data_IF_659291445166
#
_entry.id   IF_659291445166
#
_cell.length_a   1.000
_cell.length_b   1.000
_cell.length_c   1.000
_cell.angle_alpha   90.00
_cell.angle_beta   90.00
_cell.angle_gamma   90.00
#
_symmetry.space_group_name_H-M   'P 1'
#
loop_
_entity.id
_entity.type
_entity.pdbx_description
1 polymer ?
#
# COMPACT_ATOMS: atom_id res chain seq x y z
N UNK A 1 26.11 -5.72 17.05
CA UNK A 1 24.98 -6.62 16.92
C UNK A 1 23.80 -6.72 17.53
N UNK A 2 22.76 -6.21 18.28
CA UNK A 2 22.01 -6.35 19.04
C UNK A 2 21.37 -7.62 19.59
N UNK A 3 21.64 -8.71 18.36
CA UNK A 3 20.81 -9.90 18.80
C UNK A 3 21.18 -10.85 19.03
N UNK A 4 22.56 -11.06 18.86
CA UNK A 4 23.86 -12.35 19.08
C UNK A 4 23.63 -12.62 20.43
N UNK A 5 23.42 -11.82 21.48
CA UNK A 5 23.82 -12.06 23.01
C UNK A 5 22.11 -12.44 23.41
N UNK A 6 20.77 -12.14 22.61
CA UNK A 6 19.36 -12.16 22.76
C UNK A 6 19.29 -13.87 22.09
N UNK A 7 19.99 -13.99 20.91
CA UNK A 7 19.32 -15.03 20.10
C UNK A 7 20.47 -16.58 21.33
N UNK A 8 21.66 -16.63 21.71
CA UNK A 8 22.33 -17.30 22.84
C UNK A 8 21.38 -17.18 23.75
N UNK A 9 21.08 -16.35 24.50
CA UNK A 9 20.13 -16.57 25.60
C UNK A 9 19.00 -17.49 25.28
N UNK A 10 18.05 -16.78 23.95
CA UNK A 10 17.01 -17.79 23.58
C UNK A 10 17.54 -19.33 23.50
N UNK A 11 18.32 -19.56 22.60
CA UNK A 11 18.78 -20.80 22.66
C UNK A 11 19.26 -21.75 23.82
N UNK A 12 19.70 -21.47 24.69
CA UNK A 12 19.43 -21.80 26.04
C UNK A 12 18.60 -22.19 26.66
N UNK A 13 17.33 -21.05 26.66
CA UNK A 13 16.08 -21.39 27.30
C UNK A 13 15.49 -22.25 26.49
N UNK A 14 15.42 -22.40 25.29
CA UNK A 14 14.88 -23.36 24.12
C UNK A 14 14.94 -24.88 24.05
N UNK A 15 16.56 -25.23 24.40
CA UNK A 15 17.18 -26.37 24.43
C UNK A 15 16.82 -27.03 25.41
N UNK A 16 15.58 -26.76 25.98
CA UNK A 16 15.14 -27.02 27.28
C UNK A 16 13.69 -27.31 26.97
N UNK A 17 13.00 -26.86 26.02
CA UNK A 17 11.74 -26.99 25.85
C UNK A 17 11.41 -28.39 25.40
N UNK A 18 9.93 -28.45 25.36
CA UNK A 18 9.71 -30.02 24.78
C UNK A 18 8.46 -29.34 23.84
N UNK A 19 8.56 -30.06 22.80
CA UNK A 19 9.80 -30.64 21.72
C UNK A 19 11.11 -29.46 22.03
N UNK A 20 12.47 -30.35 21.67
CA UNK A 20 13.77 -29.08 21.90
C UNK A 20 13.22 -28.05 21.04
N UNK A 21 13.76 -26.92 20.81
CA UNK A 21 13.70 -26.36 19.69
C UNK A 21 15.49 -26.09 19.89
N UNK A 22 16.19 -26.22 18.56
CA UNK A 22 17.62 -25.67 18.45
C UNK A 22 17.71 -24.88 17.87
N UNK A 23 18.38 -23.77 18.13
CA UNK A 23 18.79 -22.64 17.51
C UNK A 23 20.16 -23.02 16.59
N UNK A 24 20.30 -22.11 15.52
CA UNK A 24 21.50 -22.47 14.83
C UNK A 24 22.13 -21.31 14.02
N UNK A 25 23.32 -20.63 14.19
CA UNK A 25 23.75 -19.29 13.12
C UNK A 25 24.76 -20.11 12.09
N UNK A 26 24.55 -19.29 10.91
CA UNK A 26 25.25 -19.47 9.71
C UNK A 26 25.80 -17.88 8.93
N UNK A 27 27.42 -17.75 9.03
CA UNK A 27 28.12 -16.82 8.32
C UNK A 27 28.42 -16.85 7.08
N UNK A 28 26.71 -16.12 6.67
CA UNK A 28 26.57 -15.92 4.58
C UNK A 28 27.54 -16.14 4.30
N UNK A 29 28.77 -14.69 4.99
CA UNK A 29 29.52 -13.81 4.21
C UNK A 29 30.37 -14.64 3.98
N UNK A 30 30.81 -16.28 4.45
CA UNK A 30 32.10 -17.15 3.62
C UNK A 30 32.19 -17.81 2.77
N UNK A 31 32.59 -17.98 2.10
CA UNK A 31 32.85 -18.16 0.61
C UNK A 31 32.01 -19.47 0.23
N UNK A 32 32.51 -20.49 1.27
CA UNK A 32 31.64 -21.99 1.44
C UNK A 32 30.32 -21.99 1.65
N UNK A 33 29.30 -21.14 2.18
CA UNK A 33 28.02 -20.94 2.67
C UNK A 33 27.20 -20.04 1.61
N UNK A 34 28.26 -19.67 0.43
CA UNK A 34 27.68 -18.60 -0.61
C UNK A 34 26.24 -19.64 -1.18
N UNK A 35 26.21 -20.85 -1.70
CA UNK A 35 25.33 -21.69 -2.04
C UNK A 35 24.42 -21.60 -0.88
N UNK A 36 24.47 -21.89 0.01
CA UNK A 36 23.49 -22.41 1.18
C UNK A 36 22.51 -21.01 1.12
N UNK A 37 23.28 -19.47 1.12
CA UNK A 37 22.85 -18.28 1.43
C UNK A 37 21.85 -18.44 0.23
N UNK A 38 22.12 -18.40 -1.00
CA UNK A 38 21.05 -18.69 -1.97
C UNK A 38 20.34 -18.88 -1.88
N UNK A 39 20.56 -20.57 -1.66
CA UNK A 39 19.19 -21.12 -1.23
C UNK A 39 18.50 -20.52 -0.64
N UNK A 40 18.27 -20.33 0.58
CA UNK A 40 17.69 -20.05 1.65
C UNK A 40 17.13 -18.08 1.05
N UNK A 41 17.56 -17.80 -0.31
CA UNK A 41 17.35 -16.23 -0.82
C UNK A 41 17.63 -15.49 1.01
N UNK A 42 18.66 -15.50 1.36
CA UNK A 42 19.08 -14.39 1.99
C UNK A 42 19.62 -13.21 1.37
N UNK A 43 18.78 -12.08 1.52
CA UNK A 43 19.19 -10.63 0.46
C UNK A 43 19.47 -9.44 1.77
N UNK A 44 19.61 -9.82 3.24
CA UNK A 44 19.80 -9.09 3.91
C UNK A 44 20.02 -9.59 5.56
N UNK A 45 21.13 -9.05 6.25
CA UNK A 45 20.88 -9.19 7.68
C UNK A 45 20.79 -8.13 8.64
N UNK A 46 20.30 -9.22 9.99
CA UNK A 46 20.20 -10.50 9.94
C UNK A 46 19.23 -11.29 9.45
N UNK A 47 18.81 -12.22 8.39
CA UNK A 47 17.59 -13.05 8.32
C UNK A 47 17.28 -14.27 9.17
N UNK A 48 16.09 -15.10 9.96
CA UNK A 48 16.24 -15.96 10.27
C UNK A 48 14.92 -16.78 9.91
N UNK A 49 15.18 -18.02 9.80
CA UNK A 49 14.08 -18.65 9.35
C UNK A 49 14.15 -19.86 10.22
N UNK A 50 12.89 -20.72 10.36
CA UNK A 50 12.31 -21.49 11.11
C UNK A 50 11.86 -22.81 10.04
N UNK A 51 13.03 -23.65 10.12
CA UNK A 51 13.12 -25.01 9.56
C UNK A 51 12.17 -25.88 10.44
N UNK A 52 11.40 -26.56 9.43
CA UNK A 52 10.27 -28.31 10.35
C UNK A 52 10.30 -29.12 9.50
N UNK A 53 10.46 -30.33 10.19
CA UNK A 53 10.36 -31.63 9.35
C UNK A 53 11.81 -31.78 8.53
N UNK A 54 13.15 -31.29 9.13
CA UNK A 54 14.26 -31.56 8.48
C UNK A 54 14.57 -30.66 7.47
N UNK A 55 13.99 -29.62 7.57
CA UNK A 55 13.84 -28.39 6.23
C UNK A 55 13.02 -28.75 5.34
N UNK A 56 12.19 -30.02 5.18
CA UNK A 56 10.97 -29.46 4.28
C UNK A 56 10.22 -28.94 3.86
N UNK A 57 9.75 -27.86 5.17
CA UNK A 57 9.19 -26.54 5.45
C UNK A 57 9.98 -25.51 6.02
N UNK A 58 10.00 -24.29 5.34
CA UNK A 58 10.68 -23.54 5.59
C UNK A 58 10.02 -22.30 5.76
N UNK A 59 9.95 -21.42 6.57
CA UNK A 59 9.49 -20.07 6.81
C UNK A 59 9.94 -19.21 7.68
N UNK A 60 9.74 -18.00 7.37
CA UNK A 60 10.60 -16.55 7.82
C UNK A 60 10.15 -16.54 9.00
N UNK A 61 10.60 -15.91 9.99
CA UNK A 61 10.94 -15.50 11.18
C UNK A 61 10.66 -14.11 10.94
N UNK A 62 8.69 -13.98 11.83
CA UNK A 62 8.48 -13.08 11.84
C UNK A 62 8.35 -11.78 13.24
N UNK A 63 8.86 -12.76 14.13
CA UNK A 63 8.77 -12.31 16.37
C UNK A 63 9.47 -11.17 16.29
N UNK A 64 9.75 -10.27 17.41
CA UNK A 64 10.30 -9.97 17.94
C UNK A 64 11.93 -10.03 18.04
N UNK A 65 13.05 -9.30 18.33
CA UNK A 65 14.32 -9.82 18.56
C UNK A 65 15.11 -9.79 20.00
N UNK A 66 14.07 -9.92 20.82
CA UNK A 66 14.78 -9.88 22.57
C UNK A 66 14.46 -11.58 22.38
N UNK A 67 15.48 -11.94 23.66
CA UNK A 67 15.49 -13.18 23.82
C UNK A 67 13.79 -13.98 23.85
N UNK A 68 13.03 -12.96 25.22
CA UNK A 68 11.72 -13.51 25.63
C UNK A 68 10.81 -14.00 24.27
N UNK A 69 10.76 -12.23 23.56
CA UNK A 69 10.03 -12.31 22.39
C UNK A 69 10.41 -13.81 21.40
N UNK A 70 11.49 -13.88 21.31
CA UNK A 70 12.25 -15.13 20.07
C UNK A 70 11.67 -16.54 21.27
N UNK A 71 11.87 -17.05 22.52
CA UNK A 71 11.38 -17.62 23.25
C UNK A 71 10.27 -18.26 23.28
N UNK A 72 8.84 -17.15 22.98
CA UNK A 72 7.62 -17.22 23.36
C UNK A 72 7.37 -17.46 21.26
N UNK A 73 7.64 -17.09 20.22
CA UNK A 73 7.42 -17.20 19.30
C UNK A 73 7.67 -18.74 19.44
N UNK A 74 8.84 -19.50 19.31
CA UNK A 74 9.37 -20.55 19.49
C UNK A 74 8.55 -21.90 19.44
N UNK A 75 7.84 -21.17 21.13
CA UNK A 75 7.34 -22.62 21.81
C UNK A 75 6.00 -22.77 21.23
N UNK A 76 5.08 -21.35 20.86
CA UNK A 76 4.33 -21.47 20.26
C UNK A 76 4.11 -22.29 18.71
N UNK A 77 5.48 -22.24 17.97
CA UNK A 77 5.63 -22.88 16.96
C UNK A 77 6.37 -23.92 17.33
N UNK A 78 6.01 -24.92 18.43
CA UNK A 78 7.06 -26.05 18.25
C UNK A 78 6.00 -26.84 19.22
N UNK A 79 5.24 -26.04 19.91
CA UNK A 79 3.30 -27.20 20.19
C UNK A 79 3.04 -27.33 19.30
N UNK A 80 1.97 -27.83 19.62
CA UNK A 80 0.70 -28.49 18.64
C UNK A 80 0.15 -27.14 17.89
N UNK A 81 0.09 -27.54 16.33
CA UNK A 81 -1.08 -26.32 15.60
C UNK A 81 -2.34 -25.67 16.21
N UNK A 82 -2.71 -26.59 16.93
CA UNK A 82 -4.22 -26.71 17.70
C UNK A 82 -3.98 -27.33 19.32
N UNK A 83 -4.71 -26.41 20.28
CA UNK A 83 -5.18 -26.75 20.95
C UNK A 83 -7.13 -26.98 21.98
N UNK A 84 -6.98 -28.37 22.28
CA UNK A 84 -8.14 -28.87 22.98
C UNK A 84 -8.62 -28.03 23.77
N UNK A 85 -9.80 -27.74 23.51
CA UNK A 85 -11.53 -27.12 24.91
C UNK A 85 -12.00 -27.65 24.72
N UNK A 86 -12.06 -28.63 26.09
CA UNK A 86 -12.90 -29.53 26.81
C UNK A 86 -13.57 -28.59 27.69
N UNK A 87 -13.79 -27.71 28.20
CA UNK A 87 -14.33 -27.06 29.09
C UNK A 87 -15.02 -25.45 28.52
N UNK A 88 -15.95 -24.63 29.05
CA UNK A 88 -15.84 -23.34 29.28
C UNK A 88 -14.95 -22.47 29.49
N UNK A 89 -14.40 -22.65 30.66
CA UNK A 89 -13.23 -22.54 31.02
C UNK A 89 -12.06 -22.23 30.05
N UNK A 90 -11.70 -23.63 29.72
CA UNK A 90 -10.34 -23.41 28.48
C UNK A 90 -11.11 -22.95 27.13
N UNK A 91 -12.24 -22.36 27.14
CA UNK A 91 -12.69 -21.20 25.67
C UNK A 91 -12.58 -20.58 26.61
N UNK A 92 -12.81 -19.90 27.54
CA UNK A 92 -12.52 -18.30 28.31
C UNK A 92 -10.94 -18.02 27.81
N UNK A 93 -10.01 -18.86 28.47
CA UNK A 93 -8.74 -18.46 28.37
C UNK A 93 -7.81 -18.71 27.09
N UNK A 94 -8.58 -19.56 26.34
CA UNK A 94 -7.81 -19.47 24.74
C UNK A 94 -8.47 -18.85 23.69
N UNK A 95 -10.04 -18.11 23.80
CA UNK A 95 -10.64 -17.29 23.48
C UNK A 95 -10.54 -15.71 23.45
N UNK A 96 -9.34 -15.34 23.02
CA UNK A 96 -8.78 -14.12 23.72
C UNK A 96 -9.85 -12.75 22.69
N UNK A 97 -10.50 -12.38 23.19
CA UNK A 97 -11.82 -11.37 22.74
C UNK A 97 -11.37 -10.60 21.66
N UNK A 98 -9.97 -9.75 21.93
CA UNK A 98 -9.44 -8.60 21.02
C UNK A 98 -8.73 -9.10 19.61
N UNK A 99 -8.90 -10.43 19.69
CA UNK A 99 -8.32 -11.23 18.46
C UNK A 99 -9.06 -11.89 17.80
N UNK A 100 -7.95 -12.57 16.48
CA UNK A 100 -8.72 -13.48 15.54
C UNK A 100 -8.82 -14.82 16.32
N UNK A 101 -9.00 -15.63 16.80
CA UNK A 101 -9.16 -17.11 17.20
C UNK A 101 -10.07 -18.05 16.30
N UNK A 102 -9.65 -19.02 15.57
CA UNK A 102 -10.12 -19.79 14.95
C UNK A 102 -10.49 -21.53 15.72
N UNK A 103 -11.36 -21.34 15.79
CA UNK A 103 -11.91 -22.85 16.43
C UNK A 103 -12.62 -24.12 15.47
N UNK A 104 -12.19 -25.36 15.79
CA UNK A 104 -12.72 -26.51 15.00
C UNK A 104 -13.58 -27.22 15.83
N UNK A 105 -14.97 -27.11 15.56
CA UNK A 105 -15.57 -28.09 16.15
C UNK A 105 -15.81 -29.87 14.79
N UNK A 106 -15.71 -30.69 15.83
CA UNK A 106 -15.50 -32.14 15.25
C UNK A 106 -16.15 -32.78 15.81
N UNK A 107 -17.46 -33.71 15.59
CA UNK A 107 -17.75 -34.73 16.25
C UNK A 107 -16.35 -36.10 16.32
N UNK A 108 -15.54 -36.09 16.01
CA UNK A 108 -14.43 -36.78 16.46
C UNK A 108 -12.91 -36.09 15.84
N UNK A 109 -11.61 -36.27 16.65
CA UNK A 109 -10.54 -35.88 16.18
C UNK A 109 -9.45 -36.96 15.26
N UNK A 110 -10.76 -36.90 13.94
CA UNK A 110 -9.45 -37.79 13.03
C UNK A 110 -10.65 -37.32 11.94
N UNK A 111 -10.17 -37.57 10.54
CA UNK A 111 -11.27 -37.24 9.39
C UNK A 111 -10.44 -36.77 8.69
N UNK A 112 -11.07 -36.36 7.27
CA UNK A 112 -10.34 -36.00 5.98
C UNK A 112 -10.65 -34.36 6.77
N UNK A 113 -11.55 -33.52 7.80
CA UNK A 113 -12.04 -32.18 7.55
C UNK A 113 -11.44 -32.25 9.22
N UNK A 114 -11.01 -32.64 9.95
CA UNK A 114 -9.65 -32.57 10.71
C UNK A 114 -8.55 -32.75 10.77
N UNK A 115 -7.94 -33.12 10.04
CA UNK A 115 -6.96 -33.39 8.95
C UNK A 115 -6.38 -31.99 8.38
N UNK A 116 -7.35 -31.33 7.60
CA UNK A 116 -7.45 -30.62 6.70
C UNK A 116 -7.31 -29.05 7.45
N UNK A 117 -7.79 -28.92 8.94
CA UNK A 117 -8.28 -28.32 9.69
C UNK A 117 -6.68 -28.05 10.35
N UNK A 118 -6.35 -29.00 10.78
CA UNK A 118 -5.02 -29.21 11.94
C UNK A 118 -3.71 -28.78 10.45
N UNK A 119 -3.72 -28.94 8.78
CA UNK A 119 -2.81 -28.27 8.46
C UNK A 119 -2.98 -27.08 7.95
N UNK A 120 -3.80 -26.31 7.80
CA UNK A 120 -4.29 -25.15 8.08
C UNK A 120 -4.01 -24.49 9.34
N UNK A 121 -4.30 -24.73 10.43
CA UNK A 121 -3.31 -24.36 11.44
C UNK A 121 -2.08 -24.03 11.73
N UNK A 122 -1.28 -25.48 11.07
CA UNK A 122 0.05 -26.21 10.76
C UNK A 122 0.46 -24.48 10.26
N UNK A 123 -0.18 -24.31 8.84
CA UNK A 123 0.15 -23.03 7.82
C UNK A 123 -0.12 -21.72 8.55
N UNK A 124 -1.28 -21.43 9.25
CA UNK A 124 -1.37 -19.93 10.12
C UNK A 124 -1.15 -19.86 11.42
N UNK A 125 -0.41 -21.02 12.15
CA UNK A 125 -0.49 -20.41 13.65
C UNK A 125 0.80 -19.36 14.03
N UNK A 126 1.25 -18.90 13.14
CA UNK A 126 2.51 -17.85 13.47
C UNK A 126 1.48 -16.49 13.33
N UNK A 127 -0.08 -16.49 12.71
CA UNK A 127 -0.92 -15.22 12.58
C UNK A 127 -2.18 -15.21 13.29
N UNK A 128 -2.65 -16.25 13.69
CA UNK A 128 -3.81 -16.54 14.16
C UNK A 128 -3.44 -17.45 15.65
N UNK A 129 -4.41 -17.76 16.18
CA UNK A 129 -4.53 -18.78 17.55
C UNK A 129 -5.58 -19.80 17.12
N UNK A 130 -5.06 -21.24 16.96
CA UNK A 130 -6.07 -22.03 16.45
C UNK A 130 -6.42 -22.97 17.60
N UNK A 131 -7.96 -23.41 17.64
CA UNK A 131 -8.24 -24.53 18.86
C UNK A 131 -8.94 -25.31 18.31
N UNK A 132 -9.25 -26.91 19.22
CA UNK A 132 -10.56 -27.47 19.07
C UNK A 132 -11.96 -27.82 19.85
N UNK A 133 -12.40 -28.34 19.79
CA UNK A 133 -13.40 -29.33 20.61
C UNK A 133 -14.32 -30.43 19.54
N UNK A 134 -15.08 -30.83 20.62
CA UNK A 134 -15.96 -31.96 20.67
C UNK A 134 -16.96 -31.27 20.69
N UNK A 135 -17.09 -30.84 21.34
CA UNK A 135 -18.48 -30.02 21.81
C UNK A 135 -18.51 -28.34 21.60
N UNK A 136 -19.10 -27.90 21.10
CA UNK A 136 -19.66 -26.44 20.70
C UNK A 136 -20.22 -25.62 22.15
N UNK A 137 -21.02 -26.63 22.79
CA UNK A 137 -21.38 -26.01 23.77
C UNK A 137 -20.22 -24.81 24.62
N UNK A 138 -18.95 -25.58 24.55
CA UNK A 138 -18.09 -25.25 25.31
C UNK A 138 -17.79 -23.67 25.00
N UNK A 139 -17.91 -23.31 23.74
CA UNK A 139 -17.65 -22.16 23.10
C UNK A 139 -18.47 -20.83 23.28
N UNK A 140 -18.03 -19.73 23.02
CA UNK A 140 -18.97 -18.38 23.53
C UNK A 140 -19.91 -18.70 22.56
N UNK A 141 -21.06 -18.39 22.61
CA UNK A 141 -22.26 -18.36 21.91
C UNK A 141 -22.27 -19.69 20.95
N UNK A 142 -21.90 -20.96 21.91
CA UNK A 142 -21.85 -22.44 20.85
C UNK A 142 -23.28 -22.45 21.22
N UNK A 143 -24.26 -22.63 20.78
CA UNK A 143 -25.71 -23.04 20.81
C UNK A 143 -25.37 -24.64 20.33
N UNK A 144 -26.90 -25.25 21.19
CA UNK A 144 -26.76 -26.50 21.51
C UNK A 144 -26.94 -27.42 19.83
N UNK A 145 -27.25 -26.90 19.26
CA UNK A 145 -27.53 -26.95 17.63
C UNK A 145 -26.86 -27.89 16.73
N UNK A 146 -25.14 -27.00 16.95
CA UNK A 146 -24.09 -26.91 16.26
C UNK A 146 -23.36 -28.15 16.66
N UNK A 147 -24.03 -28.86 15.30
CA UNK A 147 -23.21 -30.31 15.05
C UNK A 147 -22.11 -30.69 14.08
N UNK A 148 -21.01 -30.39 14.11
CA UNK A 148 -20.13 -29.94 13.49
C UNK A 148 -19.98 -31.41 12.77
N UNK A 149 -18.93 -31.52 11.74
CA UNK A 149 -17.65 -30.57 11.65
C UNK A 149 -18.08 -28.74 11.10
N UNK A 150 -17.45 -27.88 11.61
CA UNK A 150 -17.50 -26.58 11.44
C UNK A 150 -16.51 -26.04 12.13
N UNK A 151 -15.92 -25.21 11.25
CA UNK A 151 -15.04 -23.61 11.73
C UNK A 151 -15.23 -22.74 12.33
N UNK A 152 -15.39 -22.24 13.52
CA UNK A 152 -15.54 -20.92 13.31
C UNK A 152 -14.50 -19.70 14.02
N UNK A 153 -15.13 -18.77 13.55
CA UNK A 153 -13.86 -17.72 13.68
C UNK A 153 -14.21 -16.87 14.24
N UNK A 154 -13.54 -16.65 15.83
CA UNK A 154 -14.13 -15.42 16.37
C UNK A 154 -13.20 -14.34 16.01
N UNK A 155 -14.01 -13.39 16.22
CA UNK A 155 -13.68 -11.49 16.05
C UNK A 155 -13.80 -10.50 16.40
N UNK A 156 -12.88 -9.53 17.23
CA UNK A 156 -13.19 -8.53 17.80
C UNK A 156 -14.28 -7.27 17.13
N UNK A 157 -14.67 -7.50 15.71
CA UNK A 157 -15.26 -6.60 15.15
C UNK A 157 -16.25 -7.39 14.50
N UNK A 158 -17.37 -6.44 13.57
CA UNK A 158 -18.27 -6.70 13.03
C UNK A 158 -19.57 -8.00 13.39
N UNK A 159 -19.64 -8.71 13.23
CA UNK A 159 -20.58 -10.00 13.26
C UNK A 159 -19.84 -10.95 14.78
N UNK A 160 -18.74 -10.73 15.43
CA UNK A 160 -17.67 -11.29 15.94
C UNK A 160 -17.81 -12.75 15.85
N UNK A 161 -18.01 -13.44 15.16
CA UNK A 161 -18.22 -14.64 14.80
C UNK A 161 -18.48 -14.90 13.59
N UNK A 162 -17.62 -16.17 12.81
CA UNK A 162 -18.54 -16.53 11.28
C UNK A 162 -17.92 -18.09 11.73
N UNK A 163 -19.84 -18.73 10.95
CA UNK A 163 -19.49 -20.12 10.96
C UNK A 163 -18.94 -20.49 9.38
N UNK A 164 -18.42 -21.69 9.18
CA UNK A 164 -18.00 -21.86 7.77
C UNK A 164 -17.50 -23.79 8.12
N UNK A 165 -18.33 -24.32 7.05
CA UNK A 165 -18.44 -25.59 6.76
C UNK A 165 -18.03 -26.41 5.55
N UNK A 166 -16.59 -25.65 4.71
CA UNK A 166 -16.30 -26.05 3.61
C UNK A 166 -14.73 -26.67 4.38
N UNK A 167 -14.85 -27.50 4.03
CA UNK A 167 -12.99 -28.31 4.47
C UNK A 167 -12.26 -28.16 3.77
N UNK A 168 -12.55 -28.07 2.52
CA UNK A 168 -11.38 -27.79 1.32
C UNK A 168 -10.17 -26.93 1.54
N UNK A 169 -8.97 -27.07 1.58
CA UNK A 169 -7.79 -26.39 1.89
C UNK A 169 -8.02 -24.80 1.27
N UNK A 170 -7.92 -24.76 0.36
CA UNK A 170 -8.57 -23.46 -0.85
C UNK A 170 -9.18 -22.79 0.28
N UNK A 171 -10.65 -23.23 0.12
CA UNK A 171 -11.43 -22.88 0.65
C UNK A 171 -11.66 -22.34 2.16
N UNK A 172 -11.29 -23.34 2.80
CA UNK A 172 -10.69 -22.78 4.17
C UNK A 172 -9.84 -21.96 4.33
N UNK A 173 -8.40 -21.52 3.41
CA UNK A 173 -7.46 -20.90 2.97
C UNK A 173 -8.13 -19.25 3.05
N UNK A 174 -9.04 -19.17 2.21
CA UNK A 174 -9.91 -18.32 1.59
C UNK A 174 -10.85 -17.60 3.09
N UNK A 175 -11.48 -18.86 2.96
CA UNK A 175 -12.53 -18.29 4.88
C UNK A 175 -11.80 -17.73 5.95
N UNK A 176 -10.52 -18.07 6.08
CA UNK A 176 -9.80 -17.20 7.13
C UNK A 176 -9.01 -15.85 6.35
N UNK A 177 -8.60 -15.86 5.49
CA UNK A 177 -8.30 -14.54 4.85
C UNK A 177 -9.35 -13.34 4.48
N UNK A 178 -10.47 -13.77 4.18
CA UNK A 178 -11.90 -12.68 4.40
C UNK A 178 -12.28 -12.72 5.14
N UNK A 179 -12.47 -13.10 6.28
CA UNK A 179 -13.03 -12.95 7.57
C UNK A 179 -12.11 -12.44 8.79
N UNK A 180 -10.81 -12.47 8.33
CA UNK A 180 -10.20 -12.08 9.67
C UNK A 180 -9.62 -10.95 9.54
N UNK A 181 -10.35 -9.82 8.42
CA UNK A 181 -10.37 -8.73 8.30
C UNK A 181 -11.47 -8.10 8.33
N UNK A 182 -11.89 -6.51 8.92
CA UNK A 182 -12.87 -5.97 9.36
C UNK A 182 -13.90 -5.62 7.92
N UNK A 183 -15.29 -5.19 7.99
CA UNK A 183 -15.59 -4.86 6.56
C UNK A 183 -15.05 -3.36 6.00
N UNK A 184 -14.96 -2.75 7.35
CA UNK A 184 -14.03 -1.52 7.64
C UNK A 184 -12.75 -1.31 8.20
N UNK A 185 -12.05 -1.04 8.00
CA UNK A 185 -10.41 -1.19 8.57
C UNK A 185 -10.46 0.07 9.04
N UNK A 186 -9.70 0.00 10.29
CA UNK A 186 -9.44 1.49 10.70
C UNK A 186 -7.95 1.99 11.01
N UNK A 187 -7.78 3.25 11.13
CA UNK A 187 -6.71 3.12 10.82
C UNK A 187 -6.37 4.81 11.59
N UNK A 188 -6.02 4.72 13.00
CA UNK A 188 -5.59 5.60 14.00
C UNK A 188 -4.44 5.28 14.93
N UNK A 189 -4.64 6.27 16.06
CA UNK A 189 -2.99 5.90 16.49
C UNK A 189 -3.00 4.84 17.55
N UNK A 190 -4.55 3.61 17.68
CA UNK A 190 -4.65 2.60 18.21
C UNK A 190 -3.51 1.15 17.32
N UNK A 191 -2.96 0.68 18.18
CA UNK A 191 -2.13 -0.67 18.00
C UNK A 191 -2.50 -1.50 17.72
N UNK A 192 -3.61 -1.87 18.08
CA UNK A 192 -4.83 -3.00 18.15
C UNK A 192 -5.37 -2.73 16.69
N UNK A 193 -5.08 -1.69 16.18
CA UNK A 193 -5.81 -1.74 14.53
C UNK A 193 -4.49 -1.98 13.59
N UNK A 194 -3.47 -1.48 13.81
CA UNK A 194 -2.27 -1.51 12.97
C UNK A 194 -2.68 -3.44 12.20
N UNK A 195 -2.40 -3.98 12.93
CA UNK A 195 -2.01 -6.08 11.97
C UNK A 195 -3.84 -5.70 10.79
N UNK A 196 -4.29 -4.79 11.00
CA UNK A 196 -5.74 -5.04 9.87
C UNK A 196 -5.27 -3.92 9.35
N UNK A 197 -4.90 -2.42 9.24
CA UNK A 197 -4.14 -2.09 8.46
C UNK A 197 -3.00 -2.59 7.43
N UNK A 198 -1.98 -3.07 7.92
CA UNK A 198 -1.18 -4.10 7.27
C UNK A 198 -1.91 -4.98 6.24
N UNK A 199 -2.70 -5.42 6.78
CA UNK A 199 -3.34 -6.97 5.62
C UNK A 199 -4.21 -6.27 4.59
N UNK A 200 -5.20 -4.31 5.45
CA UNK A 200 -5.81 -3.79 4.22
C UNK A 200 -5.29 -3.74 2.89
N UNK A 201 -3.60 -3.23 3.29
CA UNK A 201 -2.81 -2.19 1.79
C UNK A 201 -2.06 -4.11 1.66
N UNK A 202 -1.56 -4.64 2.27
CA UNK A 202 -1.20 -6.31 1.47
C UNK A 202 -2.12 -7.09 0.51
N UNK A 203 -3.46 -7.09 0.75
CA UNK A 203 -4.12 -7.60 0.09
C UNK A 203 -4.51 -6.79 -1.48
N UNK A 204 -4.65 -8.07 -2.28
CA UNK A 204 -4.71 -7.23 -3.93
C UNK A 204 -5.94 -6.40 -4.27
N UNK A 205 -6.80 -6.33 -3.49
CA UNK A 205 -8.23 -5.67 -3.80
C UNK A 205 -7.76 -4.36 -4.44
N UNK A 206 -9.11 -3.38 -4.61
CA UNK A 206 -8.76 -1.86 -4.67
C UNK A 206 -9.03 -1.39 -3.23
N UNK A 207 -8.10 -0.25 -3.40
CA UNK A 207 -8.18 0.22 -1.54
C UNK A 207 -9.13 1.44 -1.98
N UNK A 208 -10.67 1.54 -1.13
CA UNK A 208 -10.84 2.94 -1.01
C UNK A 208 -10.91 3.33 0.39
N UNK A 209 -10.08 4.66 0.76
CA UNK A 209 -10.02 5.36 2.06
C UNK A 209 -10.78 6.63 2.24
N UNK A 210 -11.09 6.58 3.27
CA UNK A 210 -11.88 7.81 4.06
C UNK A 210 -10.98 8.02 4.87
N UNK A 211 -10.78 9.63 4.79
CA UNK A 211 -10.16 10.40 5.69
C UNK A 211 -10.87 11.57 6.35
N UNK A 212 -10.54 11.73 7.91
CA UNK A 212 -12.00 12.46 7.95
C UNK A 212 -11.01 12.94 9.79
N UNK A 213 -11.35 13.77 10.44
CA UNK A 213 -11.06 13.94 11.93
C UNK A 213 -11.85 13.26 12.21
N UNK A 214 -11.60 12.00 13.44
CA UNK A 214 -13.02 11.14 14.18
C UNK A 214 -13.56 11.98 15.23
N UNK A 215 -13.56 12.88 15.65
CA UNK A 215 -13.84 13.82 16.31
C UNK A 215 -14.85 15.20 16.17
N UNK A 216 -15.22 15.12 14.64
CA UNK A 216 -16.45 15.72 14.30
C UNK A 216 -18.05 15.68 14.37
N UNK A 217 -18.11 16.26 14.49
CA UNK A 217 -19.75 15.84 14.84
C UNK A 217 -20.91 14.73 14.16
N UNK A 218 -20.26 14.80 13.23
CA UNK A 218 -20.96 14.08 11.92
C UNK A 218 -19.94 12.66 11.65
N UNK A 219 -18.98 12.44 12.66
CA UNK A 219 -18.24 11.45 12.09
C UNK A 219 -18.78 10.30 12.18
N UNK A 220 -20.04 9.72 13.37
CA UNK A 220 -20.40 8.26 13.23
C UNK A 220 -21.41 8.06 11.89
N UNK A 221 -22.20 9.54 11.12
CA UNK A 221 -22.88 9.33 9.99
C UNK A 221 -21.91 9.15 8.81
N UNK A 222 -20.38 9.83 8.82
CA UNK A 222 -19.50 9.53 7.78
C UNK A 222 -19.32 7.71 8.10
N UNK A 223 -19.34 7.15 8.85
CA UNK A 223 -18.53 5.82 9.19
C UNK A 223 -19.43 4.77 8.57
N UNK A 224 -20.86 5.29 9.70
CA UNK A 224 -21.95 4.80 9.01
C UNK A 224 -22.55 4.46 7.62
N UNK A 225 -22.26 5.45 6.85
CA UNK A 225 -23.08 6.12 5.37
C UNK A 225 -21.31 5.01 4.39
N UNK A 226 -20.53 5.09 5.02
CA UNK A 226 -19.26 4.11 4.00
C UNK A 226 -18.91 2.68 4.54
N UNK A 227 -19.96 2.27 6.01
CA UNK A 227 -19.49 0.96 5.70
C UNK A 227 -21.05 0.20 5.20
N UNK A 228 -22.06 1.16 4.71
CA UNK A 228 -23.40 0.31 4.26
C UNK A 228 -22.53 0.09 2.88
N UNK A 229 -21.53 0.94 2.41
CA UNK A 229 -21.28 0.97 0.63
C UNK A 229 -20.33 -0.01 0.85
N UNK A 230 -19.43 -0.15 2.59
CA UNK A 230 -18.76 -1.43 2.28
C UNK A 230 -19.26 -2.54 2.20
N UNK A 231 -20.21 -3.04 2.90
CA UNK A 231 -21.52 -3.94 2.79
C UNK A 231 -21.67 -4.69 1.54
N UNK A 232 -21.94 -3.60 0.66
CA UNK A 232 -22.37 -3.74 -0.69
C UNK A 232 -21.71 -3.85 -1.83
N UNK A 233 -20.43 -3.53 -1.66
CA UNK A 233 -19.31 -3.99 -2.52
C UNK A 233 -18.17 -4.91 -1.96
N UNK A 234 -18.27 -5.88 -0.68
CA UNK A 234 -17.51 -6.48 0.03
C UNK A 234 -17.04 -7.82 -0.99
N UNK A 235 -17.75 -7.92 -1.89
CA UNK A 235 -17.58 -9.00 -3.11
C UNK A 235 -16.84 -8.73 -4.06
N UNK A 236 -16.76 -7.39 -4.52
CA UNK A 236 -16.52 -6.63 -5.71
C UNK A 236 -14.89 -6.50 -5.85
N UNK A 237 -13.97 -6.95 -4.79
CA UNK A 237 -12.61 -6.45 -5.17
C UNK A 237 -12.27 -5.21 -4.80
N UNK A 238 -13.25 -4.41 -3.63
CA UNK A 238 -12.55 -3.06 -3.16
C UNK A 238 -12.28 -3.92 -1.33
N UNK A 239 -11.68 -3.56 -1.09
CA UNK A 239 -11.52 -3.13 0.33
C UNK A 239 -11.47 -1.49 0.89
N UNK A 240 -11.86 -1.28 2.06
CA UNK A 240 -12.30 -0.48 2.60
C UNK A 240 -11.81 0.00 4.16
N UNK A 241 -11.15 0.90 4.16
CA UNK A 241 -10.74 1.65 5.23
C UNK A 241 -10.85 3.45 5.97
N UNK A 242 -11.55 3.50 6.76
CA UNK A 242 -11.51 4.86 7.58
C UNK A 242 -10.04 5.15 8.28
N UNK A 243 -9.54 6.17 8.02
CA UNK A 243 -8.41 6.65 8.43
C UNK A 243 -8.44 8.19 9.42
N UNK A 244 -7.94 8.13 10.82
CA UNK A 244 -8.39 9.49 10.91
C UNK A 244 -7.37 10.96 10.77
N UNK A 245 -7.09 11.71 10.62
CA UNK A 245 -6.65 13.11 10.28
C UNK A 245 -5.20 12.81 10.57
N UNK A 246 -5.33 12.37 12.21
CA UNK A 246 -3.99 12.92 12.60
C UNK A 246 -2.64 11.63 12.43
N UNK A 247 -3.11 10.57 12.63
CA UNK A 247 -2.81 9.08 12.11
C UNK A 247 -2.36 9.21 10.70
N UNK A 248 -2.99 9.65 9.90
CA UNK A 248 -3.20 9.99 8.34
C UNK A 248 -1.92 10.79 7.28
N UNK A 249 -1.16 11.42 8.09
CA UNK A 249 -0.54 12.65 7.65
C UNK A 249 0.40 12.20 6.07
N UNK A 250 0.65 10.51 6.35
CA UNK A 250 1.99 10.36 5.76
C UNK A 250 0.87 9.82 4.12
N UNK A 251 -0.07 9.24 4.39
CA UNK A 251 -0.84 9.13 3.26
C UNK A 251 -1.31 10.82 2.51
N UNK A 252 -1.69 11.66 2.84
CA UNK A 252 -1.88 13.19 3.26
C UNK A 252 -0.47 13.90 1.97
N UNK A 253 0.62 13.50 2.17
CA UNK A 253 2.20 13.56 1.71
C UNK A 253 2.03 12.65 0.53
N UNK A 254 1.45 11.47 0.46
CA UNK A 254 1.81 10.48 -0.20
C UNK A 254 0.77 10.54 -2.04
N UNK A 255 -0.50 10.85 -1.33
CA UNK A 255 -1.55 11.11 -2.46
C UNK A 255 -1.26 13.00 -2.39
N UNK A 256 -0.88 13.83 -1.78
CA UNK A 256 -0.96 15.23 -2.09
C UNK A 256 -2.29 16.24 -1.77
N UNK A 257 -2.59 15.59 -0.57
CA UNK A 257 -3.97 16.01 0.31
C UNK A 257 -3.54 16.69 1.17
N UNK A 258 -4.64 17.67 1.20
CA UNK A 258 -4.50 19.42 2.56
C UNK A 258 -5.39 18.77 3.68
N UNK A 259 -5.37 19.24 4.48
CA UNK A 259 -6.14 18.63 5.76
C UNK A 259 -7.88 19.54 5.64
N UNK A 260 -7.87 20.75 4.84
CA UNK A 260 -8.71 21.15 4.67
C UNK A 260 -10.17 20.54 3.56
N UNK A 261 -9.67 19.80 2.82
CA UNK A 261 -10.28 18.80 2.14
C UNK A 261 -10.71 17.77 3.06
N UNK A 262 -10.47 17.59 3.94
CA UNK A 262 -11.76 16.28 4.76
C UNK A 262 -12.84 16.95 4.76
N UNK A 263 -14.15 15.88 5.00
CA UNK A 263 -13.78 14.48 5.07
C UNK A 263 -13.46 14.02 3.48
N UNK A 264 -12.73 13.43 3.33
CA UNK A 264 -12.16 12.82 1.38
C UNK A 264 -12.55 11.46 1.23
N UNK A 265 -12.41 10.84 0.15
CA UNK A 265 -12.31 9.02 0.18
C UNK A 265 -11.38 9.36 -1.35
N UNK A 266 -10.52 8.16 -1.26
CA UNK A 266 -9.48 8.20 -1.66
C UNK A 266 -9.45 6.78 -2.90
N UNK A 267 -10.07 6.77 -3.56
CA UNK A 267 -10.09 5.22 -4.54
C UNK A 267 -8.63 4.90 -5.20
N UNK A 268 -7.62 3.94 -4.79
CA UNK A 268 -6.58 3.88 -5.21
C UNK A 268 -6.56 1.86 -5.81
N UNK A 269 -6.32 1.71 -7.08
CA UNK A 269 -6.10 0.94 -7.78
C UNK A 269 -4.74 0.03 -8.38
N UNK A 270 -4.40 -1.11 -8.30
CA UNK A 270 -2.96 -1.89 -8.02
C UNK A 270 -2.16 -1.20 -9.71
N UNK A 271 -2.88 -0.85 -10.54
CA UNK A 271 -1.98 0.14 -11.65
C UNK A 271 -1.39 1.01 -11.66
N UNK A 272 -1.91 1.89 -10.39
CA UNK A 272 -1.49 3.53 -10.24
C UNK A 272 -2.55 4.07 -10.57
N UNK A 273 -3.80 4.02 -10.70
CA UNK A 273 -4.80 4.94 -10.97
C UNK A 273 -5.72 5.60 -9.78
N UNK A 274 -5.74 6.70 -9.62
CA UNK A 274 -6.29 7.15 -7.92
C UNK A 274 -7.69 8.09 -8.28
N UNK A 275 -8.55 8.10 -7.58
CA UNK A 275 -9.86 8.55 -7.52
C UNK A 275 -9.74 9.62 -6.66
N UNK A 276 -10.70 10.70 -6.05
CA UNK A 276 -10.60 11.70 -5.05
C UNK A 276 -11.83 12.56 -5.23
N UNK A 277 -12.64 11.99 -4.11
CA UNK A 277 -13.58 13.12 -3.80
C UNK A 277 -13.42 13.74 -2.34
N UNK A 278 -13.24 15.32 -2.38
CA UNK A 278 -13.11 15.79 -1.19
C UNK A 278 -14.23 16.43 -0.64
N UNK A 279 -14.20 17.23 0.43
CA UNK A 279 -15.50 17.71 1.13
C UNK A 279 -16.48 16.65 1.04
N UNK A 280 -16.54 15.37 1.55
CA UNK A 280 -17.95 14.75 1.16
C UNK A 280 -18.69 14.52 2.51
N UNK A 281 -20.03 14.95 2.52
CA UNK A 281 -20.76 14.79 3.09
C UNK A 281 -21.45 13.35 3.16
N UNK A 282 -22.13 12.84 4.51
CA UNK A 282 -22.39 11.64 4.80
C UNK A 282 -23.53 11.08 3.39
N UNK A 283 -24.35 11.62 2.82
CA UNK A 283 -25.18 11.46 1.99
C UNK A 283 -24.97 11.35 0.22
N UNK A 284 -23.89 12.16 0.04
CA UNK A 284 -22.75 11.67 -0.78
C UNK A 284 -21.90 10.50 -1.09
N UNK A 285 -21.73 10.00 -0.16
CA UNK A 285 -20.72 8.54 0.13
C UNK A 285 -21.30 7.63 -0.97
N UNK A 286 -22.76 7.01 -0.78
CA UNK A 286 -22.76 5.78 -1.79
C UNK A 286 -22.93 6.37 -2.99
N UNK A 287 -23.37 7.82 -3.61
CA UNK A 287 -23.83 8.49 -4.59
C UNK A 287 -22.63 8.13 -5.39
N UNK A 288 -21.70 8.48 -4.83
CA UNK A 288 -19.99 8.86 -5.18
C UNK A 288 -19.33 7.74 -5.42
N UNK A 289 -19.71 6.81 -5.19
CA UNK A 289 -18.97 5.61 -4.68
C UNK A 289 -19.81 4.62 -6.04
N UNK A 290 -20.94 4.86 -6.12
CA UNK A 290 -21.98 4.07 -7.20
C UNK A 290 -21.00 4.91 -8.23
N UNK A 291 -20.74 5.81 -8.56
CA UNK A 291 -20.82 6.75 -9.72
C UNK A 291 -19.22 6.42 -10.10
N UNK A 292 -18.27 5.78 -9.60
CA UNK A 292 -16.80 5.57 -9.53
C UNK A 292 -17.06 4.58 -9.92
N UNK A 293 -17.94 3.19 -9.46
CA UNK A 293 -17.83 2.03 -10.06
C UNK A 293 -18.44 1.76 -11.57
N UNK A 294 -19.79 2.92 -11.87
CA UNK A 294 -20.20 2.94 -13.21
C UNK A 294 -19.28 3.54 -14.14
N UNK A 295 -17.90 4.39 -13.74
CA UNK A 295 -16.61 4.78 -14.38
C UNK A 295 -17.39 6.01 -14.73
N UNK A 296 -17.77 6.44 -14.27
CA UNK A 296 -18.51 8.19 -14.37
C UNK A 296 -17.57 9.38 -13.71
N UNK A 297 -16.13 8.61 -12.98
CA UNK A 297 -15.38 9.55 -12.29
C UNK A 297 -14.01 9.18 -13.24
N UNK A 298 -13.84 10.75 -13.20
CA UNK A 298 -12.53 10.59 -13.70
C UNK A 298 -11.16 10.77 -12.78
N UNK A 299 -10.04 9.98 -13.05
CA UNK A 299 -9.10 9.94 -12.37
C UNK A 299 -8.06 11.04 -11.68
N UNK A 300 -8.38 10.70 -10.46
CA UNK A 300 -7.56 11.94 -9.70
C UNK A 300 -5.41 11.76 -10.11
N UNK A 301 -5.59 12.80 -10.49
CA UNK A 301 -3.57 13.47 -10.90
C UNK A 301 -3.32 14.49 -9.69
N UNK A 302 -2.60 13.96 -9.02
CA UNK A 302 -1.56 14.50 -8.31
C UNK A 302 -1.04 16.20 -8.48
N UNK A 303 -1.60 17.00 -8.68
CA UNK A 303 -0.77 18.78 -8.93
C UNK A 303 -0.72 19.38 -7.54
N UNK A 304 0.33 20.18 -8.13
CA UNK A 304 -0.08 21.08 -7.12
C UNK A 304 -0.42 22.80 -7.26
N UNK A 305 -1.10 23.09 -6.36
CA UNK A 305 -1.70 24.39 -7.02
C UNK A 305 -1.22 25.10 -8.62
N UNK A 306 -2.01 25.68 -9.19
CA UNK A 306 -1.72 26.29 -10.45
C UNK A 306 -1.10 27.74 -9.28
N UNK A 307 -0.01 28.13 -9.60
CA UNK A 307 0.41 29.32 -9.05
C UNK A 307 0.05 30.70 -9.74
N UNK A 308 -0.90 31.31 -8.54
CA UNK A 308 -1.42 32.22 -8.61
C UNK A 308 -0.72 33.64 -9.64
N UNK A 309 0.51 33.67 -9.64
CA UNK A 309 1.74 34.65 -10.43
C UNK A 309 2.74 33.58 -11.06
N UNK A 310 2.73 33.59 -12.77
CA UNK A 310 3.48 32.96 -13.39
C UNK A 310 4.19 33.56 -14.48
N UNK A 311 4.83 34.88 -14.04
CA UNK A 311 5.09 35.89 -15.12
C UNK A 311 7.19 36.06 -15.13
N UNK A 312 7.30 34.81 -14.13
CA UNK A 312 8.45 34.67 -13.89
C UNK A 312 8.99 34.28 -15.53
N UNK A 313 10.16 34.21 -16.38
CA UNK A 313 10.98 34.00 -17.24
C UNK A 313 10.87 32.11 -17.66
N UNK A 314 11.17 31.84 -16.28
CA UNK A 314 10.98 30.51 -16.49
C UNK A 314 9.88 30.38 -15.58
N UNK A 315 8.76 29.39 -16.45
CA UNK A 315 7.33 28.95 -15.80
C UNK A 315 7.32 28.00 -15.34
N UNK A 316 6.38 28.11 -14.03
CA UNK A 316 5.85 26.90 -13.29
C UNK A 316 4.61 26.02 -14.32
N UNK A 317 5.28 25.12 -13.99
CA UNK A 317 4.25 23.84 -14.73
C UNK A 317 4.03 22.94 -13.42
N UNK A 318 2.96 22.61 -13.50
CA UNK A 318 2.09 21.98 -12.45
C UNK A 318 1.20 20.69 -13.28
N UNK A 319 0.92 19.41 -12.59
CA UNK A 319 0.22 18.61 -13.43
C UNK A 319 -1.31 18.76 -13.99
N UNK A 320 -2.08 19.81 -13.29
CA UNK A 320 -2.78 20.46 -13.60
C UNK A 320 -2.98 21.85 -15.32
N UNK A 321 -1.94 22.38 -15.07
CA UNK A 321 -1.58 23.46 -16.44
C UNK A 321 -0.45 22.85 -17.43
N UNK A 322 -0.36 21.63 -17.28
CA UNK A 322 0.81 21.01 -18.17
C UNK A 322 -0.20 21.00 -19.35
N UNK A 323 -1.39 20.53 -19.36
CA UNK A 323 -1.74 20.58 -20.62
C UNK A 323 -2.05 21.95 -21.71
N UNK A 324 -2.14 22.83 -20.75
CA UNK A 324 -2.47 24.18 -21.63
C UNK A 324 -0.99 24.71 -21.40
N UNK A 325 -0.18 24.88 -21.07
CA UNK A 325 1.28 25.13 -21.00
C UNK A 325 2.28 24.21 -22.19
N UNK A 326 2.25 23.31 -21.69
CA UNK A 326 3.10 22.12 -22.68
C UNK A 326 2.69 21.30 -23.79
N UNK A 327 1.46 21.12 -24.07
CA UNK A 327 0.27 20.70 -25.25
C UNK A 327 -0.21 21.59 -26.08
N UNK A 328 -1.13 22.36 -25.61
CA UNK A 328 -2.08 23.16 -26.45
C UNK A 328 -1.63 24.62 -26.21
N UNK A 329 -0.53 24.72 -25.98
CA UNK A 329 -0.25 26.01 -25.96
C UNK A 329 0.19 27.15 -27.40
N UNK A 330 0.32 25.90 -28.43
CA UNK A 330 0.96 26.40 -29.64
C UNK A 330 2.42 27.12 -29.89
N UNK A 331 2.59 26.89 -28.99
CA UNK A 331 4.15 26.98 -28.52
C UNK A 331 5.16 26.20 -28.94
N UNK A 332 6.46 26.48 -28.83
CA UNK A 332 7.56 26.12 -28.79
C UNK A 332 8.26 25.67 -27.13
N UNK A 333 8.19 24.50 -26.37
CA UNK A 333 8.07 24.61 -24.98
C UNK A 333 9.20 23.86 -24.35
N UNK A 334 10.41 24.02 -24.01
CA UNK A 334 11.43 23.83 -23.43
C UNK A 334 11.22 23.07 -21.81
N UNK A 335 10.66 21.91 -21.16
CA UNK A 335 10.32 21.93 -20.13
C UNK A 335 11.54 21.02 -19.16
N UNK A 336 11.66 21.74 -17.78
CA UNK A 336 12.81 20.94 -17.70
C UNK A 336 12.00 20.09 -16.09
N UNK A 337 11.75 19.03 -16.14
CA UNK A 337 11.43 17.81 -15.20
C UNK A 337 12.72 17.39 -13.93
N UNK A 338 11.84 18.15 -13.06
CA UNK A 338 13.32 18.26 -11.49
C UNK A 338 12.75 17.56 -10.10
N UNK A 339 13.41 17.67 -9.42
CA UNK A 339 13.31 17.16 -7.75
C UNK A 339 14.07 18.20 -7.17
N UNK A 340 13.59 19.12 -5.64
CA UNK A 340 13.81 20.13 -5.36
C UNK A 340 15.51 19.87 -4.92
N UNK A 341 15.36 18.72 -3.96
CA UNK A 341 16.38 18.16 -3.40
C UNK A 341 17.62 17.89 -4.28
N UNK A 342 17.54 17.29 -5.67
CA UNK A 342 18.47 17.35 -6.62
C UNK A 342 19.28 18.35 -6.77
N UNK A 343 20.66 17.69 -6.70
CA UNK A 343 21.98 19.37 -6.66
C UNK A 343 22.28 19.28 -8.28
N UNK A 344 21.85 18.59 -9.15
CA UNK A 344 22.07 18.72 -10.20
C UNK A 344 20.76 19.62 -11.34
N UNK A 345 20.01 19.78 -10.75
CA UNK A 345 18.95 20.36 -10.92
C UNK A 345 19.25 21.94 -10.31
N UNK A 346 19.59 22.35 -8.97
CA UNK A 346 19.73 23.21 -8.04
C UNK A 346 21.26 23.86 -9.51
N UNK A 347 21.87 23.04 -10.27
CA UNK A 347 23.19 23.66 -10.94
C UNK A 347 22.65 23.89 -12.42
N UNK A 348 21.55 23.30 -13.15
CA UNK A 348 20.64 23.74 -14.04
C UNK A 348 19.96 24.55 -13.77
N UNK A 349 19.04 25.20 -12.95
CA UNK A 349 18.40 26.15 -12.54
C UNK A 349 18.93 27.50 -13.40
N UNK A 350 19.56 28.21 -13.00
CA UNK A 350 19.98 29.64 -13.14
C UNK A 350 20.57 29.40 -14.41
N UNK A 351 20.97 28.34 -15.34
CA UNK A 351 21.04 28.15 -16.68
C UNK A 351 20.18 28.31 -17.67
N UNK A 352 19.51 27.61 -17.24
CA UNK A 352 18.01 27.99 -17.34
C UNK A 352 17.34 29.02 -17.76
N UNK A 353 17.16 30.44 -16.57
CA UNK A 353 17.00 31.38 -16.12
C UNK A 353 17.63 32.40 -17.39
N UNK A 354 19.13 31.99 -17.21
CA UNK A 354 19.80 32.67 -19.00
C UNK A 354 19.33 32.20 -20.26
N UNK A 355 19.03 30.91 -20.43
CA UNK A 355 18.49 30.81 -21.62
C UNK A 355 16.79 31.53 -21.84
N UNK A 356 16.03 31.71 -20.65
CA UNK A 356 14.53 31.97 -20.61
C UNK A 356 15.32 33.39 -21.15
N UNK A 357 15.88 34.69 -20.55
CA UNK A 357 16.43 35.51 -20.52
C UNK A 357 16.53 35.99 -22.15
N UNK A 358 17.20 34.64 -22.58
CA UNK A 358 17.75 34.64 -24.19
C UNK A 358 16.23 35.29 -25.30
N UNK A 359 15.22 34.39 -24.58
CA UNK A 359 13.87 34.36 -25.37
C UNK A 359 12.84 35.11 -24.69
N UNK A 360 13.02 36.20 -23.76
CA UNK A 360 12.55 37.01 -23.26
C UNK A 360 11.37 37.68 -24.54
N UNK A 361 11.95 37.70 -25.57
CA UNK A 361 11.49 38.46 -26.97
C UNK A 361 10.70 37.99 -27.42
N UNK A 362 11.03 36.45 -27.57
CA UNK A 362 10.17 36.23 -28.57
C UNK A 362 9.07 35.50 -28.07
N UNK A 363 7.78 35.80 -28.31
CA UNK A 363 6.25 34.98 -27.66
C UNK A 363 6.31 33.47 -27.87
N UNK A 364 6.95 33.16 -28.93
CA UNK A 364 6.42 31.75 -29.45
C UNK A 364 7.39 30.82 -28.96
N UNK A 365 8.57 31.05 -27.77
CA UNK A 365 9.09 29.93 -26.43
C UNK A 365 8.83 30.51 -25.52
N UNK A 366 8.64 29.12 -24.97
CA UNK A 366 8.34 28.71 -23.43
C UNK A 366 9.29 28.25 -22.96
N UNK A 367 10.18 28.68 -21.65
CA UNK A 367 10.92 27.91 -20.78
C UNK A 367 10.25 27.73 -19.38
N UNK A 368 10.24 26.25 -19.50
CA UNK A 368 8.95 25.77 -17.87
C UNK A 368 9.81 25.07 -17.05
N UNK A 369 9.48 24.87 -15.88
CA UNK A 369 9.84 23.59 -14.87
C UNK A 369 8.72 23.05 -14.29
N UNK A 370 9.11 21.74 -13.85
CA UNK A 370 8.09 21.32 -13.11
C UNK A 370 8.24 20.02 -11.95
N UNK A 371 7.86 20.44 -11.00
CA UNK A 371 8.65 19.45 -9.83
C UNK A 371 7.87 18.14 -10.08
N UNK A 372 8.37 17.02 -9.97
CA UNK A 372 8.19 15.43 -10.42
C UNK A 372 7.94 14.90 -9.11
N UNK A 373 8.18 15.49 -7.89
CA UNK A 373 7.93 14.98 -6.51
C UNK A 373 6.81 15.36 -6.29
N UNK A 374 6.19 16.61 -6.84
CA UNK A 374 4.91 17.02 -6.62
C UNK A 374 3.77 17.05 -7.29
N UNK A 375 3.85 16.62 -8.46
CA UNK A 375 3.49 16.29 -9.51
C UNK A 375 3.09 14.89 -10.60
N UNK A 376 2.22 14.91 -10.56
CA UNK A 376 1.90 13.85 -11.68
C UNK A 376 2.35 13.72 -12.99
N UNK A 377 3.10 13.04 -13.49
CA UNK A 377 3.42 13.04 -14.88
C UNK A 377 3.02 12.02 -15.84
N UNK A 378 2.49 12.56 -16.91
CA UNK A 378 2.48 10.97 -18.18
C UNK A 378 3.51 10.35 -18.87
N UNK A 379 3.69 9.59 -17.41
CA UNK A 379 4.40 8.57 -18.42
C UNK A 379 4.93 7.82 -19.24
N UNK A 380 3.91 7.67 -20.11
CA UNK A 380 3.67 7.38 -21.70
C UNK A 380 4.12 8.64 -22.36
N UNK A 381 4.44 9.99 -22.16
CA UNK A 381 4.50 10.65 -22.82
C UNK A 381 6.26 11.03 -22.49
N UNK A 382 6.44 10.87 -21.03
CA UNK A 382 7.67 11.70 -20.57
C UNK A 382 8.82 10.48 -19.78
N UNK A 383 9.47 9.73 -20.19
CA UNK A 383 10.04 8.67 -19.70
C UNK A 383 11.41 9.91 -18.60
N UNK A 384 11.05 9.62 -17.47
CA UNK A 384 11.73 10.45 -16.28
C UNK A 384 12.47 9.47 -15.50
N UNK A 385 13.84 8.82 -16.25
CA UNK A 385 14.62 7.95 -15.41
C UNK A 385 15.37 8.24 -14.23
N UNK A 386 15.36 9.63 -14.27
CA UNK A 386 16.38 10.77 -13.36
C UNK A 386 16.11 12.23 -13.15
N UNK A 387 16.74 12.84 -12.51
CA UNK A 387 16.73 14.30 -12.19
C UNK A 387 17.86 14.90 -12.61
N UNK A 388 17.75 16.39 -13.42
CA UNK A 388 16.62 16.91 -14.04
C UNK A 388 16.80 16.16 -15.62
N UNK A 389 15.47 15.61 -16.17
CA UNK A 389 14.86 15.37 -17.63
C UNK A 389 14.42 16.39 -18.16
N UNK A 390 14.94 16.39 -19.32
CA UNK A 390 14.38 17.82 -19.84
C UNK A 390 14.09 17.27 -21.67
N UNK A 391 12.98 17.84 -21.87
CA UNK A 391 12.05 17.66 -23.00
C UNK A 391 11.95 18.72 -23.96
N UNK A 392 11.74 19.12 -25.06
CA UNK A 392 11.43 20.00 -26.27
C UNK A 392 9.92 19.39 -26.21
N UNK A 393 9.17 20.17 -26.52
CA UNK A 393 8.31 20.48 -27.28
C UNK A 393 7.90 21.60 -28.71
N UNK A 394 7.86 20.75 -30.02
CA UNK A 394 7.26 22.12 -31.22
C UNK A 394 6.39 22.84 -31.43
N UNK A 395 6.02 23.56 -31.76
CA UNK A 395 4.60 24.30 -31.75
C UNK A 395 3.74 23.31 -32.57
N UNK A 396 4.20 22.41 -33.48
CA UNK A 396 3.27 21.33 -34.68
C UNK A 396 3.01 20.25 -33.47
N UNK A 397 3.90 20.30 -32.54
CA UNK A 397 3.54 19.35 -31.25
C UNK A 397 4.51 18.08 -31.31
N UNK A 398 5.61 17.89 -31.95
CA UNK A 398 6.71 16.90 -31.72
C UNK A 398 7.65 17.16 -30.43
N UNK A 399 7.86 15.79 -29.81
CA UNK A 399 8.90 15.97 -28.74
C UNK A 399 9.83 15.34 -28.56
N UNK A 400 10.77 15.76 -28.35
CA UNK A 400 11.93 15.53 -27.95
C UNK A 400 12.90 15.58 -26.97
N UNK A 401 13.66 14.46 -25.99
CA UNK A 401 14.18 14.20 -25.27
C UNK A 401 15.40 15.84 -25.40
N UNK A 402 15.58 16.08 -24.61
CA UNK A 402 17.57 17.15 -24.33
C UNK A 402 18.18 15.96 -23.64
N UNK A 403 19.03 15.40 -24.58
CA UNK A 403 20.63 14.51 -23.48
C UNK A 403 22.08 15.42 -23.43
N UNK A 404 21.92 16.51 -24.05
CA UNK A 404 23.07 17.49 -24.56
C UNK A 404 23.68 17.73 -23.07
N UNK A 405 24.54 18.54 -22.94
CA UNK A 405 25.30 18.66 -22.28
C UNK A 405 24.55 20.69 -21.68
N UNK A 406 24.71 20.61 -19.89
CA UNK A 406 23.66 21.55 -19.34
C UNK A 406 24.62 22.85 -19.70
N UNK A 407 24.48 23.46 -20.75
CA UNK A 407 25.42 24.56 -21.02
C UNK A 407 24.78 25.49 -21.77
N UNK A 408 23.97 26.66 -21.30
CA UNK A 408 23.59 27.46 -21.91
C UNK A 408 23.41 27.89 -23.51
N UNK A 409 24.55 27.23 -24.13
CA UNK A 409 24.73 27.61 -25.57
C UNK A 409 23.95 26.29 -26.07
N UNK A 410 24.50 25.40 -25.50
CA UNK A 410 23.91 23.99 -26.26
C UNK A 410 22.32 23.81 -26.07
N UNK A 411 22.08 24.12 -25.03
CA UNK A 411 20.26 24.47 -25.08
C UNK A 411 19.76 25.69 -26.12
N UNK A 412 20.48 26.76 -26.32
CA UNK A 412 19.47 27.12 -27.51
C UNK A 412 19.91 26.34 -28.70
N UNK A 413 20.99 26.17 -28.76
CA UNK A 413 21.20 25.46 -29.68
C UNK A 413 20.07 24.34 -30.16
N UNK A 414 20.16 23.62 -29.12
CA UNK A 414 18.95 22.52 -29.36
C UNK A 414 17.44 23.18 -29.50
N UNK A 415 17.31 24.27 -29.03
CA UNK A 415 15.73 25.05 -29.48
C UNK A 415 15.69 25.09 -30.99
N UNK A 416 16.85 26.17 -31.18
CA UNK A 416 16.71 26.74 -32.38
C UNK A 416 16.86 25.41 -33.48
N UNK A 417 17.22 24.16 -33.10
CA UNK A 417 17.37 23.16 -34.23
C UNK A 417 16.51 22.24 -34.15
N UNK A 418 15.51 22.54 -33.09
CA UNK A 418 13.81 21.96 -33.21
C UNK A 418 13.16 22.58 -33.19
N UNK A 419 12.80 23.95 -32.94
CA UNK A 419 12.05 24.56 -33.03
C UNK A 419 11.25 24.63 -34.39
N UNK A 420 9.65 25.12 -34.38
CA UNK A 420 9.32 25.35 -35.44
C UNK A 420 9.05 27.04 -35.83
N UNK A 421 9.91 26.94 -36.69
CA UNK A 421 10.22 28.58 -37.55
C UNK A 421 8.10 29.11 -37.84
N UNK A 422 7.49 29.67 -37.44
CA UNK A 422 6.95 30.82 -37.22
C UNK A 422 7.36 31.51 -39.33
N UNK A 423 6.55 30.87 -40.31
CA UNK A 423 6.30 31.14 -41.51
C UNK A 423 5.20 32.43 -41.08
N UNK A 424 6.43 33.74 -41.12
CA UNK A 424 5.31 34.61 -42.04
C UNK A 424 4.78 34.73 -43.16
N UNK A 425 4.39 33.89 -43.70
CA UNK A 425 3.44 33.93 -45.43
C UNK A 425 2.33 33.53 -44.91
N UNK A 426 1.19 34.94 -45.15
CA UNK A 426 -0.14 34.62 -45.23
C UNK A 426 -0.67 36.47 -44.97
N UNK A 427 0.12 37.21 -46.30
CA UNK A 427 -0.18 38.82 -46.51
C UNK A 427 0.71 39.33 -47.25
N UNK A 428 0.53 38.65 -48.37
CA UNK A 428 0.77 39.18 -49.93
C UNK A 428 0.45 38.53 -50.50
N UNK A 429 -0.97 38.00 -50.94
CA UNK A 429 -1.39 37.65 -52.71
C UNK A 429 -3.18 38.24 -52.21
N UNK A 430 -3.44 39.04 -52.27
CA UNK A 430 -5.00 39.55 -52.53
C UNK A 430 -4.84 41.02 -53.09
N UNK A 431 -4.30 41.54 -54.02
CA UNK A 431 -4.29 42.50 -54.92
C UNK A 431 -3.21 41.62 -56.25
N UNK A 432 -4.36 41.81 -57.60
CA UNK A 432 -4.37 41.65 -58.57
C UNK A 432 -5.54 41.52 -59.76
#
# INVERSE_FOLDING_TARGET
MKLAPEYEKAASILSSNDPPVILAKVDANEEKNRELASQFQVQGFPTIKILRNGGKVVQDYKGPREADGIVDYLKKQSGPATTEIKSADDASALIDKNKVVIVGVFPKFSGEEYENFNALADKLRSEYDFSHTLNAKHLPRGESSVTGPVVRLFKPFDELFVDFYDFNMEALSKFVEESSVPIVTVFNNDPSNHPFVVKFFDNPNVKAMMFFNFTVDNADSLKSKFRESAEQYRQQGISFLVGDLEASQGAFQYFGLKENQVPLIVIQHNDGKKFLKTNVEPDHIATWLKAYKDGSVEPFKKSEPIPEVNNESVKVVVADNLQDIVFNSGKNVLLEIYAPWCSHCKKLAPILEEVAVSYQSNPDVIIAKLDATANDIPRDTFDVQGYPTVYFRSASGQISQYDGSRKKEDIIDFIEKNRDKVDQQESVKDEL
#
